data_IF_906253323796
#
_entry.id   IF_906253323796
#
_cell.length_a   1.000
_cell.length_b   1.000
_cell.length_c   1.000
_cell.angle_alpha   90.00
_cell.angle_beta   90.00
_cell.angle_gamma   90.00
#
_symmetry.space_group_name_H-M   'P 1'
#
loop_
_entity.id
_entity.type
_entity.pdbx_description
1 polymer ?
#
# COMPACT_ATOMS: atom_id res chain seq x y z
N UNK A 1 -31.21 8.24 3.09
CA UNK A 1 -30.30 6.96 3.16
C UNK A 1 -29.72 7.18 4.62
N UNK A 2 -30.07 6.73 5.75
CA UNK A 2 -29.43 6.59 7.03
C UNK A 2 -28.30 6.27 7.69
N UNK A 3 -28.05 7.32 8.20
CA UNK A 3 -26.31 7.26 9.21
C UNK A 3 -25.66 5.62 8.93
N UNK A 4 -26.20 4.58 9.15
CA UNK A 4 -25.29 3.46 9.17
C UNK A 4 -24.88 2.43 8.24
N UNK A 5 -25.23 3.36 6.47
CA UNK A 5 -24.56 2.07 5.98
C UNK A 5 -23.09 3.05 5.59
N UNK A 6 -22.94 4.21 6.18
CA UNK A 6 -21.82 4.79 6.03
C UNK A 6 -20.78 4.59 7.15
N UNK A 7 -21.28 3.47 8.12
CA UNK A 7 -19.81 2.95 8.72
C UNK A 7 -19.49 2.09 8.48
N UNK A 8 -19.63 1.48 7.57
CA UNK A 8 -19.33 0.12 7.00
C UNK A 8 -18.39 0.53 5.77
N UNK A 9 -18.50 1.84 5.23
CA UNK A 9 -18.00 2.46 3.90
C UNK A 9 -16.10 2.32 4.00
N UNK A 10 -16.25 2.71 5.21
CA UNK A 10 -14.24 2.60 5.27
C UNK A 10 -13.89 0.75 4.79
N UNK A 11 -14.47 -0.17 5.37
CA UNK A 11 -14.28 -2.10 5.22
C UNK A 11 -14.72 -1.70 3.74
N UNK A 12 -15.38 -1.14 2.95
CA UNK A 12 -16.15 -1.42 1.70
C UNK A 12 -15.03 -0.82 0.71
N UNK A 13 -14.42 -0.02 1.11
CA UNK A 13 -13.29 0.70 0.18
C UNK A 13 -12.17 0.19 0.98
N UNK A 14 -11.87 -0.45 1.45
CA UNK A 14 -10.52 -1.43 1.76
C UNK A 14 -10.59 -2.83 1.31
N UNK A 15 -12.19 -3.34 1.37
CA UNK A 15 -12.09 -4.30 0.61
C UNK A 15 -12.07 -4.35 -1.71
N UNK A 16 -12.57 -3.17 -1.93
CA UNK A 16 -12.38 -2.69 -3.22
C UNK A 16 -10.99 -2.54 -3.50
N UNK A 17 -9.69 -1.73 -2.63
CA UNK A 17 -8.64 -1.66 -2.63
C UNK A 17 -7.88 -2.95 -3.17
N UNK A 18 -8.24 -4.07 -1.78
CA UNK A 18 -6.96 -4.88 -1.77
C UNK A 18 -8.22 -6.20 -3.03
N UNK A 19 -9.27 -6.61 -3.83
CA UNK A 19 -9.59 -6.73 -4.30
C UNK A 19 -8.62 -6.23 -5.80
N UNK A 20 -9.20 -5.31 -6.07
CA UNK A 20 -8.14 -4.37 -6.86
C UNK A 20 -6.88 -5.30 -7.24
N UNK A 21 -5.75 -4.96 -6.47
CA UNK A 21 -4.35 -5.00 -6.24
C UNK A 21 -4.23 -6.18 -6.97
N UNK A 22 -5.32 -7.30 -5.53
CA UNK A 22 -4.69 -8.96 -5.93
C UNK A 22 -4.93 -9.13 -7.26
N UNK A 23 -6.39 -9.05 -7.89
CA UNK A 23 -6.43 -9.22 -9.06
C UNK A 23 -5.39 -8.68 -10.26
N UNK A 24 -4.84 -7.81 -10.48
CA UNK A 24 -4.01 -7.19 -11.13
C UNK A 24 -2.55 -7.42 -10.64
N UNK A 25 -2.36 -7.52 -9.47
CA UNK A 25 -0.91 -8.03 -8.71
C UNK A 25 -0.91 -9.60 -9.30
N UNK A 26 -2.21 -10.68 -9.19
CA UNK A 26 -1.73 -11.85 -9.97
C UNK A 26 -1.27 -11.77 -11.39
N UNK A 27 -2.08 -10.94 -12.11
CA UNK A 27 -2.50 -11.10 -13.78
C UNK A 27 -0.70 -10.27 -13.57
N UNK A 28 -0.29 -9.57 -13.20
CA UNK A 28 1.10 -8.98 -13.73
C UNK A 28 2.02 -9.66 -12.99
N UNK A 29 1.82 -10.67 -12.21
CA UNK A 29 2.99 -11.93 -11.63
C UNK A 29 2.49 -13.25 -12.66
N UNK A 30 1.68 -13.67 -13.33
CA UNK A 30 1.38 -14.22 -14.43
C UNK A 30 2.64 -14.06 -15.32
N UNK A 31 2.33 -13.00 -15.87
CA UNK A 31 2.49 -11.97 -17.22
C UNK A 31 4.42 -11.90 -16.68
N UNK A 32 5.16 -11.81 -15.75
CA UNK A 32 6.06 -11.65 -15.01
C UNK A 32 6.80 -13.05 -14.96
N UNK A 33 6.25 -14.00 -15.15
CA UNK A 33 6.82 -15.62 -15.05
C UNK A 33 7.08 -15.32 -16.46
N UNK A 34 5.95 -15.32 -17.49
CA UNK A 34 6.73 -15.71 -18.77
C UNK A 34 7.82 -14.85 -19.41
N UNK A 35 7.76 -13.77 -19.14
CA UNK A 35 8.73 -12.43 -19.17
C UNK A 35 10.12 -12.77 -18.46
N UNK A 36 10.02 -13.55 -17.37
CA UNK A 36 11.36 -13.71 -16.63
C UNK A 36 11.78 -12.25 -15.88
N UNK A 37 10.75 -11.41 -15.77
CA UNK A 37 11.06 -9.71 -15.09
C UNK A 37 9.94 -9.44 -14.05
N UNK A 38 10.60 -9.63 -13.32
CA UNK A 38 9.85 -9.13 -11.89
C UNK A 38 9.48 -7.68 -11.47
N UNK A 39 10.02 -6.92 -11.93
CA UNK A 39 9.74 -5.31 -12.24
C UNK A 39 8.08 -5.22 -13.04
N UNK A 40 8.20 -6.05 -13.67
CA UNK A 40 6.74 -6.02 -14.51
C UNK A 40 5.44 -6.08 -13.41
N UNK A 41 6.06 -6.77 -11.95
CA UNK A 41 4.50 -7.01 -10.96
C UNK A 41 4.15 -5.35 -10.46
N UNK A 42 5.47 -4.39 -10.31
CA UNK A 42 5.24 -2.88 -10.24
C UNK A 42 4.21 -1.99 -11.02
N UNK A 43 4.22 -2.45 -12.56
CA UNK A 43 2.89 -1.77 -13.33
C UNK A 43 1.89 -1.97 -12.85
N UNK A 44 1.30 -3.21 -12.16
CA UNK A 44 0.38 -3.06 -10.96
C UNK A 44 0.00 -2.48 -10.18
N UNK A 45 0.66 -1.40 -9.61
CA UNK A 45 0.31 -0.32 -9.15
C UNK A 45 -0.35 0.43 -9.47
N UNK A 46 -0.19 1.46 -10.88
CA UNK A 46 -1.23 2.27 -12.13
C UNK A 46 -2.48 1.54 -12.29
N UNK A 47 -2.33 0.25 -12.23
CA UNK A 47 -3.33 -0.66 -13.08
C UNK A 47 -4.60 -0.86 -11.70
N UNK A 48 -3.99 -1.31 -11.02
CA UNK A 48 -4.80 -1.19 -9.47
C UNK A 48 -5.17 -0.17 -9.07
N UNK A 49 -4.66 0.76 -9.20
CA UNK A 49 -5.22 2.28 -8.71
C UNK A 49 -5.94 2.67 -9.63
N UNK A 50 -6.17 2.26 -10.94
CA UNK A 50 -7.16 2.99 -11.91
C UNK A 50 -8.45 2.03 -11.30
N UNK A 51 -8.22 0.90 -11.45
CA UNK A 51 -9.31 -0.84 -11.74
C UNK A 51 -10.01 -0.02 -10.05
N UNK A 52 -9.36 0.39 -8.69
CA UNK A 52 -9.82 0.74 -7.77
C UNK A 52 -10.43 2.29 -7.23
N UNK A 53 -10.11 3.18 -8.49
CA UNK A 53 -10.59 4.17 -8.53
C UNK A 53 -11.77 4.05 -9.06
N UNK A 54 -11.86 3.76 -10.59
CA UNK A 54 -12.79 3.26 -11.31
C UNK A 54 -14.09 2.47 -10.63
N UNK A 55 -13.72 1.50 -9.87
CA UNK A 55 -14.83 0.67 -8.81
C UNK A 55 -15.19 1.76 -7.74
N UNK A 56 -14.69 2.75 -7.37
CA UNK A 56 -14.78 3.90 -6.67
C UNK A 56 -15.70 5.09 -7.03
N UNK A 57 -15.52 4.86 -8.07
CA UNK A 57 -16.12 6.01 -9.11
C UNK A 57 -15.48 7.32 -8.49
N UNK A 58 -13.96 7.40 -8.39
CA UNK A 58 -13.60 8.35 -8.21
C UNK A 58 -12.50 8.62 -9.21
N UNK A 59 -12.66 8.05 -10.56
CA UNK A 59 -11.71 8.24 -11.26
C UNK A 59 -12.32 8.85 -12.41
N UNK A 60 -12.27 10.30 -12.46
CA UNK A 60 -12.45 11.37 -13.36
C UNK A 60 -11.30 10.83 -14.87
N UNK A 61 -11.37 11.21 -16.24
CA UNK A 61 -11.38 10.88 -17.39
C UNK A 61 -9.62 11.80 -17.60
N UNK A 62 -9.83 12.99 -17.03
CA UNK A 62 -8.94 14.16 -16.75
C UNK A 62 -7.94 13.63 -15.80
N UNK A 63 -8.25 12.35 -14.91
CA UNK A 63 -7.25 12.14 -13.97
C UNK A 63 -6.65 11.14 -14.12
N UNK A 64 -7.07 9.77 -15.48
CA UNK A 64 -6.75 8.53 -15.78
C UNK A 64 -4.74 8.79 -15.76
N UNK A 65 -4.27 10.36 -16.49
CA UNK A 65 -2.69 10.27 -16.62
C UNK A 65 -2.16 10.61 -15.34
N UNK A 66 -2.66 11.48 -14.70
CA UNK A 66 -2.33 11.53 -13.21
C UNK A 66 -2.24 10.64 -12.14
N UNK A 67 -2.94 9.67 -12.19
CA UNK A 67 -3.14 8.62 -11.44
C UNK A 67 -2.41 7.54 -12.07
N UNK A 68 -1.66 7.82 -12.95
CA UNK A 68 -0.97 6.46 -13.47
C UNK A 68 0.46 7.02 -13.31
N UNK A 69 0.70 8.14 -13.62
CA UNK A 69 1.92 8.68 -12.85
C UNK A 69 2.62 9.32 -11.25
N UNK A 70 1.38 9.02 -11.17
CA UNK A 70 1.89 9.10 -9.28
C UNK A 70 1.67 8.01 -8.59
N UNK A 71 1.13 6.70 -8.65
CA UNK A 71 0.75 5.62 -8.68
C UNK A 71 2.45 4.72 -8.75
N UNK A 72 2.85 5.82 -10.49
CA UNK A 72 4.00 4.95 -10.30
C UNK A 72 4.98 5.54 -10.09
N UNK A 73 5.04 7.14 -9.53
CA UNK A 73 6.32 7.80 -8.57
C UNK A 73 5.75 7.73 -7.05
N UNK A 74 4.66 7.15 -6.57
CA UNK A 74 4.45 6.86 -5.05
C UNK A 74 5.09 5.59 -4.96
N UNK A 75 4.91 4.76 -5.67
CA UNK A 75 4.94 3.36 -5.51
C UNK A 75 6.62 2.68 -5.86
N UNK A 76 6.80 3.66 -6.60
CA UNK A 76 8.83 3.26 -6.67
C UNK A 76 9.43 4.22 -5.73
N UNK A 77 9.18 5.35 -5.33
CA UNK A 77 9.77 6.28 -4.53
C UNK A 77 8.87 5.48 -3.23
N UNK A 78 8.14 5.14 -2.83
CA UNK A 78 8.13 4.61 -1.52
C UNK A 78 8.99 3.30 -1.07
N UNK A 79 9.10 2.21 -1.96
CA UNK A 79 9.52 1.19 -2.17
C UNK A 79 10.97 1.39 -2.02
N UNK A 80 11.46 2.08 -2.83
CA UNK A 80 12.90 2.55 -2.73
C UNK A 80 13.17 2.97 -1.31
N UNK A 81 12.47 4.12 -1.10
CA UNK A 81 13.13 4.89 0.35
C UNK A 81 12.55 3.79 1.52
N UNK A 82 11.73 3.31 1.43
CA UNK A 82 11.35 2.63 2.30
C UNK A 82 12.24 1.22 2.59
N UNK A 83 12.51 0.84 1.57
CA UNK A 83 13.93 -0.49 1.56
C UNK A 83 14.77 0.29 1.80
N UNK A 84 15.63 1.61 1.28
CA UNK A 84 16.84 1.61 2.12
C UNK A 84 16.45 2.11 3.77
N UNK A 85 15.72 2.69 3.53
CA UNK A 85 15.15 2.99 5.57
C UNK A 85 15.11 1.96 7.05
N UNK A 86 14.42 0.77 5.54
CA UNK A 86 14.58 -0.39 6.86
C UNK A 86 15.61 -1.17 6.83
N UNK A 87 16.59 -1.41 5.98
CA UNK A 87 18.14 -2.01 6.04
C UNK A 87 18.76 -1.14 7.06
N UNK A 88 18.72 0.09 6.80
CA UNK A 88 19.61 1.05 7.57
C UNK A 88 19.34 1.15 9.16
N UNK A 89 17.56 0.60 9.43
CA UNK A 89 17.16 0.53 10.35
C UNK A 89 17.99 -0.36 11.11
N UNK A 90 18.37 -1.66 10.43
CA UNK A 90 18.68 -2.81 10.75
C UNK A 90 20.20 -2.63 11.13
N UNK A 91 20.78 -2.11 10.83
CA UNK A 91 22.40 -1.71 10.15
C UNK A 91 22.78 -0.97 11.99
N UNK A 92 21.74 0.22 12.42
CA UNK A 92 21.68 1.47 13.21
C UNK A 92 21.00 0.27 14.64
N UNK A 93 20.51 -0.96 14.46
CA UNK A 93 20.28 -1.68 15.78
C UNK A 93 20.97 -2.59 15.99
N UNK A 94 22.06 -3.02 15.28
CA UNK A 94 23.26 -4.09 15.30
C UNK A 94 24.23 -3.73 15.74
N UNK A 95 24.37 -2.03 15.28
CA UNK A 95 25.34 -1.50 16.22
C UNK A 95 25.60 -1.11 17.60
N UNK A 96 24.20 -0.57 17.76
CA UNK A 96 23.80 0.02 18.95
C UNK A 96 23.98 -1.23 20.17
N UNK A 97 23.06 -2.12 19.70
CA UNK A 97 22.97 -3.67 20.58
C UNK A 97 23.94 -4.57 19.90
N UNK A 98 25.10 -5.13 19.86
CA UNK A 98 25.99 -6.22 19.33
C UNK A 98 25.15 -7.31 20.00
N UNK A 99 24.57 -7.72 21.34
CA UNK A 99 24.18 -8.89 21.35
C UNK A 99 22.78 -9.07 21.03
N UNK A 100 22.49 -8.69 20.00
CA UNK A 100 21.27 -9.20 19.17
C UNK A 100 21.26 -9.15 17.86
N UNK A 101 22.66 -9.33 17.26
CA UNK A 101 23.41 -9.47 15.97
C UNK A 101 22.80 -11.12 15.72
N UNK A 102 22.97 -11.91 16.99
CA UNK A 102 22.56 -13.35 16.90
C UNK A 102 20.94 -13.59 16.91
N UNK A 103 20.51 -13.22 17.65
CA UNK A 103 18.97 -12.86 17.38
C UNK A 103 18.00 -12.47 16.04
N UNK A 104 19.12 -11.55 15.40
CA UNK A 104 18.29 -10.93 14.43
C UNK A 104 18.05 -11.76 13.05
N UNK A 105 18.76 -12.90 12.93
CA UNK A 105 18.60 -13.32 11.61
C UNK A 105 16.77 -14.27 11.98
N UNK A 106 16.16 -14.54 12.65
CA UNK A 106 14.78 -14.56 13.17
C UNK A 106 13.97 -13.79 13.42
N UNK A 107 14.26 -12.68 13.78
CA UNK A 107 13.38 -11.16 14.51
C UNK A 107 14.10 -10.07 13.43
N UNK A 108 14.97 -9.92 12.51
CA UNK A 108 15.45 -8.65 12.15
C UNK A 108 14.62 -8.62 10.53
N UNK A 109 14.11 -9.06 10.46
CA UNK A 109 13.61 -9.07 9.24
C UNK A 109 12.21 -8.51 8.92
N UNK A 110 11.29 -8.88 10.34
CA UNK A 110 9.57 -8.23 10.65
C UNK A 110 10.25 -7.09 10.88
N UNK A 111 10.88 -6.43 11.68
CA UNK A 111 10.78 -4.84 11.77
C UNK A 111 10.90 -3.94 10.44
N UNK A 112 12.35 -4.44 10.10
CA UNK A 112 12.92 -3.56 9.08
C UNK A 112 11.22 -3.73 7.97
N UNK A 113 10.85 -5.06 7.77
CA UNK A 113 10.02 -4.96 6.16
C UNK A 113 8.85 -4.00 6.85
N UNK A 114 8.38 -3.97 8.21
CA UNK A 114 7.04 -3.19 8.21
C UNK A 114 7.70 -1.64 8.43
N UNK A 115 8.47 -1.47 8.62
CA UNK A 115 8.98 0.12 8.69
C UNK A 115 9.01 0.31 6.66
N UNK A 116 9.88 -0.07 6.51
CA UNK A 116 10.41 -0.14 5.31
C UNK A 116 8.59 -0.09 4.41
N UNK A 117 7.51 -1.02 4.56
CA UNK A 117 6.69 -1.12 4.09
C UNK A 117 5.60 -0.18 4.04
N UNK A 118 5.63 0.17 5.72
CA UNK A 118 5.07 1.52 5.91
C UNK A 118 5.51 3.05 5.66
N UNK A 119 6.44 2.84 5.54
CA UNK A 119 7.06 4.29 4.48
C UNK A 119 6.84 4.31 3.08
N UNK A 120 6.78 3.10 2.46
CA UNK A 120 6.32 3.03 1.19
C UNK A 120 4.66 3.23 1.09
N UNK A 121 3.69 2.64 1.70
CA UNK A 121 2.47 2.50 2.00
C UNK A 121 2.02 4.33 2.17
N UNK A 122 3.00 5.00 3.09
CA UNK A 122 3.04 6.37 3.58
C UNK A 122 2.85 7.42 2.33
N UNK A 123 4.14 6.99 1.79
CA UNK A 123 4.81 7.21 0.69
C UNK A 123 3.50 7.91 -0.61
N UNK A 124 3.04 6.08 -0.59
CA UNK A 124 1.99 6.50 -1.91
C UNK A 124 0.71 6.94 -1.79
N UNK A 125 0.33 6.83 -0.07
CA UNK A 125 -1.04 7.49 0.28
C UNK A 125 -0.77 8.52 -0.15
N UNK A 126 -0.03 9.62 -0.07
CA UNK A 126 0.91 10.74 -0.60
C UNK A 126 0.07 11.22 -1.40
N UNK A 127 0.57 10.95 -2.05
CA UNK A 127 0.67 10.73 -3.33
C UNK A 127 -1.27 10.68 -4.41
N UNK A 128 -1.83 9.70 -4.23
CA UNK A 128 -2.92 9.52 -4.10
C UNK A 128 -4.04 10.55 -3.39
N UNK A 129 -3.68 10.59 -2.21
CA UNK A 129 -4.38 11.17 -1.28
C UNK A 129 -4.47 12.86 -1.76
N UNK A 130 -3.59 13.68 -1.60
CA UNK A 130 -3.21 14.55 -2.82
C UNK A 130 -3.81 14.46 -4.03
N UNK A 131 -4.04 13.59 -4.82
CA UNK A 131 -4.67 13.77 -6.33
C UNK A 131 -6.17 13.71 -5.91
N UNK A 132 -6.69 13.14 -4.94
CA UNK A 132 -8.29 13.20 -4.92
C UNK A 132 -8.77 14.33 -4.46
N UNK A 133 -7.63 14.35 -2.57
CA UNK A 133 -8.31 15.63 -1.81
C UNK A 133 -7.45 16.67 -1.85
N UNK A 134 -6.55 16.72 -2.22
CA UNK A 134 -5.69 18.09 -2.48
C UNK A 134 -4.55 17.85 -1.14
N UNK A 135 -4.00 19.25 -1.09
CA UNK A 135 -2.93 19.14 0.01
C UNK A 135 -3.46 18.53 1.66
N UNK A 136 -4.68 19.24 1.80
CA UNK A 136 -5.48 18.98 3.22
C UNK A 136 -5.72 17.26 3.40
N UNK A 137 -5.48 16.63 2.61
CA UNK A 137 -5.54 14.95 2.99
C UNK A 137 -4.74 14.67 3.12
N UNK A 138 -3.41 14.89 2.81
CA UNK A 138 -1.66 14.18 2.98
C UNK A 138 -1.30 13.86 3.97
N UNK A 139 -1.38 14.67 4.97
CA UNK A 139 -1.12 14.03 6.52
C UNK A 139 -1.81 12.85 6.85
N UNK A 140 -3.13 12.63 6.81
CA UNK A 140 -4.30 12.01 6.87
C UNK A 140 -3.89 10.55 5.94
N UNK A 141 -4.02 10.60 4.91
CA UNK A 141 -3.51 9.44 4.23
C UNK A 141 -2.15 9.17 4.40
N UNK A 142 -1.60 9.37 4.70
CA UNK A 142 0.46 9.18 4.95
C UNK A 142 -0.05 8.24 6.68
N UNK A 143 -1.15 8.81 7.46
CA UNK A 143 -0.77 7.81 8.65
C UNK A 143 -1.77 7.06 8.60
N UNK A 144 -2.80 6.76 7.78
CA UNK A 144 -3.59 5.67 7.58
C UNK A 144 -3.09 4.46 7.01
N UNK A 145 -1.82 4.85 5.73
CA UNK A 145 -1.30 4.07 5.04
C UNK A 145 -0.47 3.37 6.12
N UNK A 146 0.09 4.38 6.57
CA UNK A 146 1.55 3.63 7.19
C UNK A 146 0.84 2.87 8.57
N UNK A 147 0.34 2.89 9.08
CA UNK A 147 -0.38 2.33 10.41
C UNK A 147 -1.51 0.27 9.96
N UNK A 148 -1.97 1.07 8.63
CA UNK A 148 -2.98 -0.39 8.24
C UNK A 148 -1.90 -1.33 7.04
N UNK A 149 -0.83 -0.84 7.09
CA UNK A 149 0.68 -1.45 6.01
C UNK A 149 1.17 -2.55 7.34
N UNK A 150 1.33 -2.24 8.43
CA UNK A 150 1.91 -3.13 9.47
C UNK A 150 1.25 -4.60 9.06
N UNK A 151 -0.03 -4.96 9.39
CA UNK A 151 0.15 -6.85 9.01
C UNK A 151 0.87 -7.25 7.92
N UNK A 152 0.67 -6.63 6.87
CA UNK A 152 1.29 -6.90 5.47
C UNK A 152 3.20 -6.49 5.29
N UNK A 153 3.65 -5.78 6.84
CA UNK A 153 4.80 -6.20 6.92
C UNK A 153 5.22 -7.19 7.25
N UNK A 154 4.50 -7.43 8.62
CA UNK A 154 4.42 -8.96 9.15
C UNK A 154 4.13 -10.00 7.90
N UNK A 155 3.16 -10.19 7.19
CA UNK A 155 3.06 -11.01 5.87
C UNK A 155 4.87 -10.83 4.80
N UNK A 156 5.08 -10.08 4.58
CA UNK A 156 5.63 -10.20 3.88
C UNK A 156 7.34 -10.88 4.80
N UNK A 157 7.50 -10.12 5.61
CA UNK A 157 8.52 -10.94 6.68
C UNK A 157 8.48 -12.98 6.74
N UNK A 158 7.06 -13.40 6.59
CA UNK A 158 6.83 -14.52 7.02
C UNK A 158 7.47 -15.33 6.09
N UNK A 159 7.49 -14.88 4.81
CA UNK A 159 7.59 -15.37 3.53
C UNK A 159 7.02 -16.60 3.42
N UNK A 160 5.63 -16.34 3.18
CA UNK A 160 4.61 -17.59 3.34
C UNK A 160 4.78 -17.99 1.70
N UNK A 161 4.82 -18.59 2.06
CA UNK A 161 5.12 -19.84 0.26
C UNK A 161 4.04 -20.14 0.06
N UNK A 162 2.86 -19.84 -0.73
CA UNK A 162 1.41 -20.36 -1.45
C UNK A 162 1.76 -21.31 -2.16
N UNK A 163 2.05 -22.67 -2.31
CA UNK A 163 1.95 -23.47 -3.40
C UNK A 163 1.18 -23.23 -5.10
N UNK A 164 0.63 -22.27 -5.54
CA UNK A 164 0.14 -22.01 -6.07
C UNK A 164 0.49 -20.74 -6.88
N UNK A 165 1.44 -19.98 -6.49
CA UNK A 165 1.77 -18.79 -6.66
C UNK A 165 3.26 -19.11 -7.04
N UNK A 166 3.63 -19.30 -8.13
CA UNK A 166 4.86 -19.26 -8.65
C UNK A 166 6.03 -17.94 -8.99
N UNK A 167 5.36 -16.57 -8.71
CA UNK A 167 6.13 -15.75 -8.49
C UNK A 167 6.55 -14.86 -7.26
N UNK A 168 7.12 -13.77 -7.38
CA UNK A 168 7.31 -13.36 -6.21
C UNK A 168 6.26 -12.83 -5.14
N UNK A 169 6.20 -13.92 -4.00
CA UNK A 169 4.84 -13.24 -3.16
C UNK A 169 5.00 -12.09 -2.34
N UNK A 170 5.96 -11.49 -2.26
CA UNK A 170 6.65 -10.56 -1.35
C UNK A 170 5.93 -9.13 -1.87
N UNK A 171 6.35 -9.23 -3.22
CA UNK A 171 5.76 -8.11 -4.40
C UNK A 171 4.59 -7.93 -4.28
N UNK A 172 3.55 -9.24 -4.12
CA UNK A 172 2.17 -9.31 -4.28
C UNK A 172 1.56 -8.78 -3.30
N UNK A 173 2.04 -9.18 -1.98
CA UNK A 173 2.24 -8.49 -0.67
C UNK A 173 1.67 -7.32 -0.58
N UNK A 174 2.88 -6.50 -1.02
CA UNK A 174 3.45 -5.16 -0.90
C UNK A 174 2.09 -4.60 -1.80
N UNK A 175 1.80 -5.16 -2.91
CA UNK A 175 1.00 -4.42 -4.22
C UNK A 175 -0.41 -4.37 -3.58
N UNK A 176 -0.85 -5.59 -2.64
CA UNK A 176 -2.21 -5.40 -1.52
C UNK A 176 -2.19 -4.89 -1.12
N UNK A 177 -0.74 -4.73 -0.04
CA UNK A 177 -1.09 -3.16 1.01
C UNK A 177 -1.25 -2.17 -0.01
N UNK A 178 -0.73 -1.61 -0.43
CA UNK A 178 -1.01 -0.37 -1.12
C UNK A 178 -2.75 0.04 -1.58
N UNK A 179 -3.25 -1.25 -2.46
CA UNK A 179 -4.07 -1.34 -2.40
C UNK A 179 -5.21 -1.14 -1.17
N UNK A 180 -5.16 -1.88 -0.08
CA UNK A 180 -6.07 -2.23 1.04
C UNK A 180 -5.79 -0.98 1.87
N UNK A 181 -4.75 -0.18 2.20
CA UNK A 181 -4.30 0.71 3.06
C UNK A 181 -5.08 1.93 2.58
N UNK A 182 -4.80 2.46 1.17
CA UNK A 182 -5.25 3.59 0.14
C UNK A 182 -6.92 3.40 0.00
N UNK A 183 -7.36 2.06 -0.15
CA UNK A 183 -8.82 1.70 -0.02
C UNK A 183 -9.70 2.39 1.35
N UNK A 184 -8.95 1.87 2.66
CA UNK A 184 -8.90 2.20 3.86
C UNK A 184 -9.12 4.02 4.20
N UNK A 185 -7.89 4.41 3.56
CA UNK A 185 -7.65 5.70 3.73
C UNK A 185 -8.51 6.52 3.10
N UNK A 186 -9.05 6.11 2.00
CA UNK A 186 -10.77 6.94 0.95
C UNK A 186 -11.64 6.79 2.04
N UNK A 187 -12.21 5.41 2.51
CA UNK A 187 -13.35 5.53 3.04
C UNK A 187 -13.27 6.00 4.52
N UNK A 188 -12.20 6.14 5.10
CA UNK A 188 -11.81 6.95 6.50
C UNK A 188 -12.17 8.42 6.24
N UNK A 189 -11.63 8.89 5.20
CA UNK A 189 -11.47 10.55 4.83
C UNK A 189 -12.75 11.09 4.28
N UNK A 190 -13.53 10.15 3.76
CA UNK A 190 -15.00 10.44 3.09
C UNK A 190 -15.81 9.98 4.19
N UNK A 191 -15.68 8.94 5.04
CA UNK A 191 -16.78 9.50 6.25
C UNK A 191 -16.35 10.75 7.21
N UNK A 192 -15.14 10.97 7.47
CA UNK A 192 -14.90 11.90 8.79
C UNK A 192 -15.41 13.73 7.45
N UNK A 193 -15.05 13.71 6.02
CA UNK A 193 -15.15 14.91 5.74
C UNK A 193 -17.22 14.76 5.66
N UNK A 194 -17.45 13.87 5.53
CA UNK A 194 -19.61 13.95 6.08
C UNK A 194 -19.75 14.37 7.59
N UNK A 195 -19.17 13.74 8.38
CA UNK A 195 -19.65 13.74 9.81
C UNK A 195 -19.24 15.20 10.08
N UNK A 196 -18.21 15.63 9.59
CA UNK A 196 -17.86 17.87 10.07
C UNK A 196 -19.25 18.48 8.89
N UNK A 197 -19.48 17.91 7.58
CA UNK A 197 -20.53 18.87 7.14
C UNK A 197 -21.58 18.90 8.53
N UNK A 198 -22.06 17.60 8.70
CA UNK A 198 -23.52 17.58 9.31
C UNK A 198 -23.43 17.94 11.13
N UNK A 199 -22.26 18.44 11.01
CA UNK A 199 -21.90 19.34 12.14
C UNK A 199 -22.15 20.96 12.47
N UNK A 200 -21.88 21.27 10.81
CA UNK A 200 -22.28 22.70 10.59
C UNK A 200 -22.97 23.15 10.01
#
# INVERSE_FOLDING_TARGET
MSIDYYKFYPLFTMFVGLISFLIVGTVAGLISLEINEGMILLLGLPIGSLLMLFILSKLDRDKILAVIIRSLLGGFAGFLSGFIIGELLVEVIGFIIPSLKNLEQVKAQIVPNIVALSIADAIYGIFIGHLLYGRKSIKFFALICAIASIPFGILVSMSIDVDWIDFEQNLLFMLVSFGTTTGLAIGFYSLLKRVKANKG
#
